data_IF_328951007961
#
_entry.id   IF_328951007961
#
_cell.length_a   1.000
_cell.length_b   1.000
_cell.length_c   1.000
_cell.angle_alpha   90.00
_cell.angle_beta   90.00
_cell.angle_gamma   90.00
#
_symmetry.space_group_name_H-M   'P 1'
#
loop_
_entity.id
_entity.type
_entity.pdbx_description
1 polymer ?
#
# COMPACT_ATOMS: atom_id res chain seq x y z
N UNK A 1 15.77 -9.28 32.97
CA UNK A 1 14.58 -9.57 31.71
C UNK A 1 14.08 -10.84 31.53
N UNK A 2 12.68 -11.13 31.69
CA UNK A 2 12.47 -12.83 31.20
C UNK A 2 12.73 -12.74 29.94
N UNK A 3 13.50 -14.36 29.88
CA UNK A 3 14.00 -14.56 28.61
C UNK A 3 12.44 -15.18 28.08
N UNK A 4 11.55 -14.55 27.46
CA UNK A 4 10.41 -14.68 26.75
C UNK A 4 10.69 -15.65 25.03
N UNK A 5 10.72 -16.66 25.17
CA UNK A 5 10.75 -17.81 23.88
C UNK A 5 9.56 -18.19 23.15
N UNK A 6 8.25 -17.35 23.60
CA UNK A 6 7.23 -17.56 22.93
C UNK A 6 7.23 -16.56 21.29
N UNK A 7 6.92 -17.90 20.57
CA UNK A 7 7.17 -16.52 18.89
C UNK A 7 5.86 -16.35 19.28
N UNK A 8 4.55 -16.49 19.47
CA UNK A 8 3.08 -15.63 19.43
C UNK A 8 3.43 -14.43 20.41
N UNK A 9 4.11 -14.43 21.31
CA UNK A 9 4.22 -13.02 22.12
C UNK A 9 5.38 -12.11 21.49
N UNK A 10 6.84 -13.31 20.97
CA UNK A 10 7.11 -11.91 19.96
C UNK A 10 7.03 -11.13 19.07
N UNK A 11 6.50 -12.28 18.11
CA UNK A 11 5.35 -11.35 16.88
C UNK A 11 4.85 -10.51 17.06
N UNK A 12 4.04 -10.76 18.13
CA UNK A 12 3.01 -9.35 18.53
C UNK A 12 3.32 -7.97 18.71
N UNK A 13 4.51 -8.40 20.23
CA UNK A 13 5.43 -6.99 20.13
C UNK A 13 6.14 -6.52 19.17
N UNK A 14 6.51 -7.31 18.48
CA UNK A 14 7.12 -7.02 16.64
C UNK A 14 5.83 -6.26 16.23
N UNK A 15 5.04 -6.71 15.68
CA UNK A 15 4.10 -5.91 15.12
C UNK A 15 3.36 -4.72 16.10
N UNK A 16 3.27 -4.45 17.44
CA UNK A 16 3.34 -3.34 18.04
C UNK A 16 4.39 -2.90 17.89
N UNK A 17 5.40 -2.70 18.41
CA UNK A 17 6.63 -2.09 17.80
C UNK A 17 7.01 -1.17 16.37
N UNK A 18 6.64 -2.36 15.42
CA UNK A 18 6.28 -1.63 13.98
C UNK A 18 4.85 -0.47 13.33
N UNK A 19 3.93 -0.87 14.50
CA UNK A 19 2.52 0.14 14.35
C UNK A 19 3.05 1.40 15.30
N UNK A 20 3.77 1.72 15.75
CA UNK A 20 4.38 2.63 16.24
C UNK A 20 5.40 3.63 15.66
N UNK A 21 6.00 2.93 14.51
CA UNK A 21 7.35 3.36 13.37
C UNK A 21 8.66 2.95 14.03
N UNK A 22 8.45 1.73 14.83
CA UNK A 22 9.85 1.66 15.95
C UNK A 22 10.34 0.37 14.81
N UNK A 23 10.51 0.86 13.79
CA UNK A 23 10.92 0.16 12.94
C UNK A 23 12.16 -1.22 13.17
N UNK A 24 13.40 -0.65 13.75
CA UNK A 24 14.59 -1.66 13.53
C UNK A 24 14.23 -2.37 15.11
N UNK A 25 13.86 -1.90 16.17
CA UNK A 25 13.19 -2.87 17.08
C UNK A 25 12.22 -3.55 16.18
N UNK A 26 11.17 -3.26 15.93
CA UNK A 26 10.51 -4.41 15.37
C UNK A 26 11.04 -5.39 14.39
N UNK A 27 11.34 -5.41 13.31
CA UNK A 27 12.94 -6.10 13.02
C UNK A 27 13.78 -7.14 13.81
N UNK A 28 14.31 -6.77 14.75
CA UNK A 28 15.18 -7.46 15.49
C UNK A 28 14.09 -8.22 16.07
N UNK A 29 13.22 -7.71 16.56
CA UNK A 29 11.81 -8.57 17.65
C UNK A 29 11.68 -9.48 16.68
N UNK A 30 11.13 -9.64 15.35
CA UNK A 30 10.81 -10.61 14.18
C UNK A 30 11.95 -11.68 13.87
N UNK A 31 13.10 -11.04 14.01
CA UNK A 31 14.22 -12.12 13.70
C UNK A 31 14.95 -12.74 14.96
N UNK A 32 14.26 -12.45 15.92
CA UNK A 32 14.81 -12.75 17.29
C UNK A 32 13.22 -14.04 17.23
N UNK A 33 12.18 -13.70 16.96
CA UNK A 33 10.88 -14.62 17.15
C UNK A 33 11.44 -15.81 16.37
N UNK A 34 11.55 -15.67 15.20
CA UNK A 34 12.11 -16.97 13.96
C UNK A 34 13.34 -17.49 14.52
N UNK A 35 14.15 -17.13 15.27
CA UNK A 35 15.25 -17.67 15.85
C UNK A 35 14.72 -18.41 17.21
N UNK A 36 13.79 -18.11 17.89
CA UNK A 36 13.51 -19.27 18.84
C UNK A 36 12.24 -20.26 18.79
N UNK A 37 11.90 -20.30 17.31
CA UNK A 37 11.49 -21.64 16.65
C UNK A 37 11.37 -22.10 15.55
N UNK A 38 11.67 -23.30 15.44
CA UNK A 38 12.12 -24.10 13.96
C UNK A 38 11.26 -25.47 13.41
N UNK A 39 10.05 -25.29 14.27
CA UNK A 39 8.96 -26.39 14.22
C UNK A 39 8.11 -26.28 13.12
N UNK A 40 7.47 -24.78 13.01
CA UNK A 40 6.63 -24.86 12.51
C UNK A 40 7.07 -23.23 10.82
N UNK A 41 7.39 -24.11 10.41
CA UNK A 41 7.79 -22.94 8.87
C UNK A 41 6.98 -22.00 8.45
N UNK A 42 5.66 -22.48 8.89
CA UNK A 42 5.16 -21.20 7.91
C UNK A 42 4.69 -20.06 9.04
N UNK A 43 4.73 -19.98 9.98
CA UNK A 43 5.14 -18.84 11.08
C UNK A 43 6.15 -18.06 10.71
N UNK A 44 7.53 -18.80 10.26
CA UNK A 44 8.49 -18.22 9.58
C UNK A 44 7.75 -17.32 8.56
N UNK A 45 6.85 -17.72 7.64
CA UNK A 45 6.52 -17.08 6.56
C UNK A 45 5.67 -15.89 6.86
N UNK A 46 5.09 -15.72 8.22
CA UNK A 46 4.42 -15.08 8.46
C UNK A 46 5.35 -13.85 9.07
N UNK A 47 6.39 -14.00 9.70
CA UNK A 47 7.44 -13.16 10.06
C UNK A 47 8.08 -12.67 9.16
N UNK A 48 8.35 -13.16 7.64
CA UNK A 48 8.84 -12.87 6.30
C UNK A 48 8.03 -11.74 6.00
N UNK A 49 6.58 -11.86 5.79
CA UNK A 49 5.51 -10.99 5.24
C UNK A 49 5.58 -9.58 6.25
N UNK A 50 5.47 -9.36 7.59
CA UNK A 50 5.78 -8.26 8.14
C UNK A 50 7.02 -7.63 8.12
N UNK A 51 8.36 -8.60 8.20
CA UNK A 51 9.69 -8.03 7.87
C UNK A 51 9.84 -6.80 6.49
N UNK A 52 9.21 -7.76 5.61
CA UNK A 52 9.33 -7.20 4.19
C UNK A 52 8.57 -5.82 4.24
N UNK A 53 7.41 -6.03 4.80
CA UNK A 53 6.61 -3.76 5.20
C UNK A 53 7.57 -2.99 6.12
N UNK A 54 8.57 -3.56 7.03
CA UNK A 54 8.85 -3.12 8.01
C UNK A 54 10.33 -2.29 7.02
N UNK A 55 10.77 -3.10 6.16
CA UNK A 55 11.92 -2.64 5.14
C UNK A 55 11.06 -1.99 4.04
N UNK A 56 10.07 -2.20 3.21
CA UNK A 56 9.54 -0.82 2.74
C UNK A 56 9.29 0.28 2.95
N UNK A 57 8.51 0.06 4.62
CA UNK A 57 8.82 1.43 5.01
C UNK A 57 10.11 2.35 5.48
N UNK A 58 11.17 1.39 5.66
CA UNK A 58 12.40 2.48 5.29
C UNK A 58 12.99 2.62 4.35
N UNK A 59 12.29 2.56 2.62
CA UNK A 59 12.73 1.97 1.80
C UNK A 59 13.70 1.16 1.30
N UNK A 60 14.19 0.43 1.97
CA UNK A 60 15.37 -0.83 2.02
C UNK A 60 14.49 -1.39 0.74
N UNK A 61 14.61 -1.54 -0.38
CA UNK A 61 13.94 -1.66 -1.03
C UNK A 61 15.15 -3.89 -1.85
N UNK A 62 16.00 -3.31 -2.08
CA UNK A 62 16.73 -4.53 -1.76
C UNK A 62 16.37 -5.58 -1.06
N UNK A 63 16.47 -5.32 0.50
CA UNK A 63 16.05 -6.06 1.55
C UNK A 63 14.64 -6.69 1.60
N UNK A 64 13.46 -6.10 1.15
CA UNK A 64 12.37 -6.23 1.07
C UNK A 64 11.80 -7.15 0.12
N UNK A 65 13.00 -7.06 -1.43
CA UNK A 65 13.13 -7.99 -1.99
C UNK A 65 13.58 -9.34 -1.92
N UNK A 66 14.68 -9.73 -0.80
CA UNK A 66 15.06 -10.59 -0.76
C UNK A 66 14.55 -11.46 0.51
N UNK A 67 13.01 -10.86 1.02
CA UNK A 67 11.81 -11.26 1.76
C UNK A 67 11.34 -12.08 0.84
N UNK A 68 10.38 -10.78 -0.02
CA UNK A 68 9.57 -11.14 -0.96
C UNK A 68 9.67 -12.70 -2.40
N UNK A 69 10.97 -12.89 -2.13
CA UNK A 69 11.95 -13.79 -2.74
C UNK A 69 11.34 -15.20 -1.93
N UNK A 70 11.98 -14.99 -1.08
CA UNK A 70 10.96 -15.95 0.28
C UNK A 70 10.26 -16.51 0.06
N UNK A 71 9.56 -15.48 0.00
CA UNK A 71 7.89 -15.84 0.27
C UNK A 71 7.49 -16.74 -1.06
N UNK A 72 8.11 -15.83 -2.39
CA UNK A 72 7.49 -16.60 -3.58
C UNK A 72 8.21 -17.80 -3.84
N UNK A 73 9.44 -18.26 -3.44
CA UNK A 73 10.14 -19.63 -3.23
C UNK A 73 9.00 -20.96 -2.34
N UNK A 74 9.17 -20.18 -0.86
CA UNK A 74 8.85 -21.28 0.24
C UNK A 74 7.13 -21.40 0.60
N UNK A 75 6.08 -20.34 0.37
CA UNK A 75 4.65 -20.02 0.24
C UNK A 75 4.06 -20.12 -0.61
N UNK A 76 3.13 -21.36 -0.15
CA UNK A 76 1.87 -21.46 -1.51
C UNK A 76 0.72 -20.62 -1.40
N UNK A 77 0.59 -19.81 -0.44
CA UNK A 77 -0.35 -18.94 -0.66
C UNK A 77 -1.16 -17.51 -1.63
N UNK A 78 -0.25 -16.92 -2.17
CA UNK A 78 -0.32 -16.47 -3.36
C UNK A 78 0.95 -15.61 -3.79
N UNK A 79 1.52 -16.92 -4.91
CA UNK A 79 2.48 -16.64 -5.94
C UNK A 79 3.11 -15.71 -6.47
N UNK A 80 1.48 -15.23 -6.90
CA UNK A 80 1.73 -14.34 -8.07
C UNK A 80 1.81 -12.67 -6.83
N UNK A 81 1.15 -12.46 -6.08
CA UNK A 81 0.93 -11.29 -5.54
C UNK A 81 2.32 -11.51 -4.82
N UNK A 82 3.23 -12.43 -4.12
CA UNK A 82 5.09 -12.47 -3.51
C UNK A 82 6.03 -12.20 -4.77
N UNK A 83 5.68 -12.94 -6.33
CA UNK A 83 6.24 -12.47 -7.74
C UNK A 83 5.99 -10.83 -8.16
N UNK A 84 4.79 -10.37 -7.92
CA UNK A 84 4.50 -8.85 -7.79
C UNK A 84 5.52 -8.09 -7.07
N UNK A 85 5.18 -8.56 -6.12
CA UNK A 85 5.52 -7.62 -4.75
C UNK A 85 7.76 -7.34 -5.00
N UNK A 86 8.33 -8.63 -5.35
CA UNK A 86 9.62 -9.09 -5.53
C UNK A 86 9.72 -8.26 -6.77
N UNK A 87 8.96 -8.19 -8.35
CA UNK A 87 9.41 -7.38 -9.51
C UNK A 87 9.38 -5.46 -8.76
N UNK A 88 8.42 -5.14 -8.03
CA UNK A 88 8.31 -4.29 -7.65
C UNK A 88 9.13 -3.35 -6.86
N UNK A 89 10.08 -4.10 -6.24
CA UNK A 89 10.70 -4.11 -4.78
C UNK A 89 12.69 -4.02 -5.75
N UNK A 90 12.44 -4.96 -6.76
CA UNK A 90 13.82 -4.86 -7.57
C UNK A 90 13.74 -3.25 -8.61
N UNK A 91 12.31 -3.57 -9.04
CA UNK A 91 12.40 -2.09 -9.95
C UNK A 91 12.51 -0.58 -8.88
N UNK A 92 12.14 -0.49 -8.03
CA UNK A 92 12.15 0.74 -6.86
C UNK A 92 13.72 0.60 -6.72
N UNK A 93 14.66 -0.45 -6.22
CA UNK A 93 15.90 -0.57 -6.24
C UNK A 93 16.45 0.01 -7.22
N UNK A 94 16.08 -0.66 -8.15
CA UNK A 94 16.96 0.40 -9.76
C UNK A 94 16.41 1.22 -9.98
N UNK A 95 16.09 1.89 -9.12
CA UNK A 95 15.41 3.33 -9.47
C UNK A 95 14.46 3.84 -10.76
N UNK A 96 13.40 2.65 -10.51
CA UNK A 96 12.24 2.79 -11.26
C UNK A 96 12.80 2.48 -13.24
N UNK A 97 13.95 2.12 -13.18
CA UNK A 97 14.50 1.30 -14.20
C UNK A 97 13.94 0.10 -14.81
N UNK A 98 13.19 -0.20 -15.88
CA UNK A 98 12.98 -1.75 -16.45
C UNK A 98 14.04 -2.53 -16.93
N UNK A 99 14.79 -3.26 -15.98
CA UNK A 99 16.07 -4.22 -16.46
C UNK A 99 15.18 -5.69 -16.82
N UNK A 100 15.66 -6.14 -17.54
CA UNK A 100 14.77 -7.51 -18.51
C UNK A 100 14.78 -8.38 -17.18
N UNK A 101 15.35 -8.63 -15.72
CA UNK A 101 14.70 -9.33 -14.91
C UNK A 101 13.49 -8.21 -14.33
N UNK A 102 13.37 -7.65 -13.66
CA UNK A 102 11.99 -7.32 -13.91
C UNK A 102 10.89 -6.95 -14.67
N UNK A 103 11.54 -6.78 -16.19
CA UNK A 103 10.54 -7.14 -17.63
C UNK A 103 9.81 -9.05 -17.36
N UNK A 104 11.01 -9.83 -16.87
CA UNK A 104 10.64 -11.24 -16.80
C UNK A 104 10.27 -11.62 -15.85
N UNK A 105 9.72 -10.98 -14.41
CA UNK A 105 8.77 -11.21 -13.50
C UNK A 105 7.99 -10.18 -13.82
N UNK A 106 7.42 -9.00 -14.20
CA UNK A 106 6.45 -9.48 -14.01
C UNK A 106 5.51 -9.52 -15.57
N UNK A 107 6.15 -10.19 -16.20
CA UNK A 107 5.25 -11.53 -17.29
C UNK A 107 4.69 -12.35 -16.59
N UNK A 108 5.53 -12.52 -15.45
CA UNK A 108 5.46 -14.54 -14.80
C UNK A 108 4.12 -14.40 -14.10
N UNK A 109 3.53 -12.61 -13.38
CA UNK A 109 2.62 -12.63 -12.60
C UNK A 109 1.49 -13.47 -13.31
N UNK A 110 0.93 -12.88 -14.32
CA UNK A 110 -0.15 -14.15 -14.46
C UNK A 110 -0.51 -15.09 -14.36
N UNK A 111 0.89 -15.65 -15.08
CA UNK A 111 0.76 -17.03 -15.12
C UNK A 111 0.68 -17.68 -13.46
N UNK A 112 1.17 -17.19 -12.59
CA UNK A 112 1.10 -17.49 -10.83
C UNK A 112 -0.30 -17.57 -10.55
N UNK A 113 -1.20 -16.61 -11.22
CA UNK A 113 -2.49 -16.56 -10.44
C UNK A 113 -3.12 -18.04 -9.98
N UNK A 114 -4.08 -17.64 -9.01
CA UNK A 114 -4.66 -18.75 -8.18
C UNK A 114 -6.09 -18.29 -8.11
N UNK A 115 -7.22 -19.38 -7.69
CA UNK A 115 -8.29 -19.58 -7.33
C UNK A 115 -8.95 -20.23 -5.71
N UNK A 116 -9.20 -19.20 -4.97
CA UNK A 116 -9.31 -19.96 -3.72
C UNK A 116 -11.03 -20.05 -3.75
N UNK A 117 -11.67 -21.28 -3.18
CA UNK A 117 -13.01 -21.60 -3.40
C UNK A 117 -13.36 -20.65 -4.55
N UNK A 118 -13.21 -21.07 -5.83
CA UNK A 118 -13.73 -20.47 -7.18
C UNK A 118 -13.43 -18.80 -7.25
N UNK A 119 -13.03 -18.36 -6.17
CA UNK A 119 -12.73 -16.73 -6.28
C UNK A 119 -11.37 -16.43 -6.44
N UNK A 120 -10.99 -15.59 -7.53
CA UNK A 120 -9.46 -14.86 -7.76
C UNK A 120 -9.36 -14.13 -6.15
N UNK A 121 -8.19 -14.50 -5.76
CA UNK A 121 -7.21 -13.14 -4.74
C UNK A 121 -7.61 -12.19 -5.33
N UNK A 122 -8.05 -11.03 -4.57
CA UNK A 122 -8.26 -9.76 -5.16
C UNK A 122 -7.07 -8.69 -5.27
N UNK A 123 -6.04 -8.83 -4.33
CA UNK A 123 -4.56 -8.59 -4.76
C UNK A 123 -3.83 -8.88 -5.70
N UNK A 124 -4.38 -10.08 -6.37
CA UNK A 124 -3.58 -10.77 -7.44
C UNK A 124 -4.38 -10.24 -8.79
N UNK A 125 -5.87 -9.75 -8.75
CA UNK A 125 -5.89 -9.68 -9.83
C UNK A 125 -5.49 -8.23 -10.13
N UNK A 126 -4.62 -7.14 -8.84
CA UNK A 126 -4.57 -5.62 -8.73
C UNK A 126 -3.23 -6.02 -9.16
N UNK A 127 -2.18 -6.79 -9.10
CA UNK A 127 -1.24 -7.08 -9.77
C UNK A 127 -1.16 -7.03 -11.09
N UNK A 128 -1.96 -7.93 -11.72
CA UNK A 128 -1.87 -8.16 -13.08
C UNK A 128 -2.28 -7.29 -13.57
N UNK A 129 -2.96 -6.09 -13.34
CA UNK A 129 -2.90 -5.07 -13.97
C UNK A 129 -2.44 -4.08 -13.95
N UNK A 130 -1.60 -3.88 -12.85
CA UNK A 130 -0.07 -3.10 -12.76
C UNK A 130 0.60 -3.85 -13.51
N UNK A 131 0.94 -4.92 -14.15
CA UNK A 131 1.81 -5.58 -14.68
C UNK A 131 1.32 -5.39 -16.20
N UNK A 132 0.16 -5.65 -16.48
CA UNK A 132 -0.61 -5.40 -17.86
C UNK A 132 0.15 -3.23 -18.16
N UNK A 133 0.26 -2.82 -17.41
CA UNK A 133 0.48 -0.76 -17.62
C UNK A 133 2.14 -1.20 -17.80
N UNK A 134 2.78 -1.57 -17.12
CA UNK A 134 4.37 -1.94 -16.94
C UNK A 134 4.89 -2.26 -18.60
N UNK A 135 3.84 -3.67 -18.96
CA UNK A 135 4.33 -4.34 -19.98
C UNK A 135 4.49 -3.15 -21.01
N UNK A 136 3.13 -2.41 -20.77
CA UNK A 136 3.30 -1.54 -22.28
C UNK A 136 4.02 -0.13 -22.25
N UNK A 137 4.73 0.61 -20.94
CA UNK A 137 4.84 1.74 -21.40
C UNK A 137 6.70 1.37 -20.01
N UNK A 138 6.59 0.47 -20.10
CA UNK A 138 8.15 0.03 -19.00
C UNK A 138 8.64 0.28 -17.91
N UNK A 139 6.97 1.47 -17.44
CA UNK A 139 7.64 2.24 -16.39
C UNK A 139 6.29 2.15 -15.32
N UNK A 140 6.30 2.32 -14.16
CA UNK A 140 4.92 2.85 -13.22
C UNK A 140 5.50 3.61 -12.08
N UNK A 141 4.05 4.88 -11.93
CA UNK A 141 4.15 5.87 -11.45
C UNK A 141 4.22 5.28 -9.67
N UNK A 142 5.78 5.31 -9.20
CA UNK A 142 5.71 5.03 -7.33
C UNK A 142 5.03 3.56 -6.97
N UNK A 143 5.25 2.11 -7.78
CA UNK A 143 4.69 1.49 -7.50
C UNK A 143 4.45 0.80 -5.81
N UNK A 144 5.92 1.10 -5.06
CA UNK A 144 5.90 0.47 -3.53
C UNK A 144 4.98 1.62 -3.21
N UNK A 145 5.06 2.88 -3.22
CA UNK A 145 4.33 3.92 -2.36
C UNK A 145 2.95 3.43 -2.28
N UNK A 146 2.66 3.36 -3.86
CA UNK A 146 1.07 2.72 -3.75
C UNK A 146 1.06 1.56 -3.15
N UNK A 147 1.89 0.57 -3.23
CA UNK A 147 1.70 -0.36 -2.01
C UNK A 147 1.35 -0.43 -0.82
N UNK A 148 2.42 0.79 -0.28
CA UNK A 148 2.22 1.13 1.10
C UNK A 148 1.43 1.68 1.32
N UNK A 149 0.12 2.86 0.68
CA UNK A 149 -0.79 3.20 0.64
C UNK A 149 -1.96 1.88 0.74
N UNK A 150 -2.21 1.48 -0.34
CA UNK A 150 -2.51 0.43 0.18
C UNK A 150 -2.71 -0.73 1.35
N UNK A 151 -1.74 -0.99 1.49
CA UNK A 151 -1.30 -1.62 3.19
C UNK A 151 -1.59 -0.86 4.62
N UNK A 152 -2.14 -0.15 4.13
CA UNK A 152 -2.04 1.12 5.54
C UNK A 152 -0.67 1.63 6.00
N UNK A 153 0.11 1.83 4.89
CA UNK A 153 1.68 2.11 5.95
C UNK A 153 1.75 3.44 5.77
N UNK A 154 0.95 4.29 4.66
CA UNK A 154 1.07 5.72 6.05
C UNK A 154 0.67 6.07 6.91
N UNK A 155 -0.14 5.17 7.69
CA UNK A 155 -0.74 5.49 9.17
C UNK A 155 0.62 5.14 9.98
N UNK A 156 1.28 3.72 9.83
CA UNK A 156 2.47 3.65 10.10
C UNK A 156 3.66 4.92 9.94
N UNK A 157 3.80 5.08 9.12
CA UNK A 157 4.82 6.07 8.79
C UNK A 157 3.99 7.34 9.86
N UNK A 158 2.88 8.26 9.55
CA UNK A 158 2.75 8.91 10.60
C UNK A 158 3.25 9.50 11.59
N UNK A 159 3.45 7.92 12.37
CA UNK A 159 4.22 8.04 13.85
C UNK A 159 5.96 8.59 13.27
N UNK A 160 6.76 9.42 12.54
CA UNK A 160 7.51 9.41 12.44
C UNK A 160 7.81 10.33 10.69
N UNK A 161 7.49 11.72 11.80
CA UNK A 161 7.85 12.85 11.06
C UNK A 161 8.17 13.00 9.86
N UNK A 162 9.83 12.66 10.70
CA UNK A 162 10.95 12.39 9.06
C UNK A 162 10.84 12.39 8.35
N UNK A 163 10.77 10.66 8.52
CA UNK A 163 10.27 9.72 7.23
C UNK A 163 8.68 10.45 6.26
N UNK A 164 7.72 10.73 6.99
CA UNK A 164 7.08 11.40 6.39
C UNK A 164 6.85 12.69 5.49
N UNK A 165 7.51 13.71 5.94
CA UNK A 165 8.29 14.87 4.92
C UNK A 165 9.21 14.28 4.56
N UNK A 166 9.94 13.45 4.14
CA UNK A 166 11.20 12.92 2.89
C UNK A 166 10.09 12.22 2.59
N UNK A 167 8.83 11.31 2.33
CA UNK A 167 8.06 10.67 1.41
C UNK A 167 7.23 11.55 0.49
N UNK A 168 6.89 13.06 1.60
CA UNK A 168 5.87 13.63 0.62
C UNK A 168 6.77 14.47 -0.48
N UNK A 169 8.31 14.79 -0.55
CA UNK A 169 9.43 15.48 -0.87
C UNK A 169 9.13 14.71 -2.14
N UNK A 170 9.47 13.00 -2.34
CA UNK A 170 9.52 12.08 -2.80
C UNK A 170 7.99 12.66 -4.10
N UNK A 171 7.07 12.01 -3.28
CA UNK A 171 5.92 12.10 -4.14
C UNK A 171 5.80 13.43 -4.74
N UNK A 172 5.72 14.73 -4.07
CA UNK A 172 5.98 15.74 -5.16
C UNK A 172 6.87 16.32 -6.48
N UNK A 173 7.97 16.00 -5.61
CA UNK A 173 8.96 15.69 -7.26
C UNK A 173 8.60 14.81 -7.92
N UNK A 174 8.12 13.44 -7.92
CA UNK A 174 7.47 12.66 -8.75
C UNK A 174 6.22 13.08 -9.38
N UNK A 175 5.30 13.63 -8.61
CA UNK A 175 4.15 14.48 -9.69
C UNK A 175 5.02 15.52 -10.70
N UNK A 176 5.84 16.20 -10.30
CA UNK A 176 6.31 17.53 -11.36
C UNK A 176 6.92 16.99 -12.01
N UNK A 177 7.89 15.91 -11.86
CA UNK A 177 8.43 15.13 -12.95
C UNK A 177 7.27 14.49 -14.20
N UNK A 178 6.12 13.86 -13.62
CA UNK A 178 5.15 12.98 -14.16
C UNK A 178 4.43 14.12 -15.05
N UNK A 179 4.31 15.69 -14.42
CA UNK A 179 3.42 16.97 -15.44
C UNK A 179 4.26 17.16 -16.60
N UNK A 180 5.61 17.41 -16.05
CA UNK A 180 6.97 18.04 -17.04
C UNK A 180 7.07 16.87 -18.36
N UNK A 181 6.91 15.98 -18.12
CA UNK A 181 7.67 14.96 -18.67
C UNK A 181 6.97 13.81 -19.55
N UNK A 182 5.98 13.36 -18.79
CA UNK A 182 4.94 11.99 -19.28
C UNK A 182 3.85 12.44 -19.27
N UNK A 183 3.16 13.67 -19.69
CA UNK A 183 1.93 14.05 -20.00
C UNK A 183 1.42 13.64 -21.20
N UNK A 184 1.96 12.86 -21.62
CA UNK A 184 1.57 12.58 -23.54
C UNK A 184 1.75 10.89 -23.05
N UNK A 185 1.79 10.30 -21.86
CA UNK A 185 1.80 8.70 -21.68
C UNK A 185 0.62 8.51 -21.62
N UNK A 186 0.08 6.39 -21.71
CA UNK A 186 -0.88 6.65 -22.11
C UNK A 186 -1.82 6.12 -20.80
N UNK A 187 -0.97 5.92 -19.75
CA UNK A 187 -1.58 5.90 -18.35
C UNK A 187 -1.20 7.31 -17.56
N UNK A 188 -1.23 8.26 -18.14
CA UNK A 188 -1.30 9.55 -17.33
C UNK A 188 -1.73 9.90 -16.29
N UNK A 189 -3.04 10.11 -16.55
CA UNK A 189 -4.41 9.87 -16.20
C UNK A 189 -4.25 9.37 -14.94
N UNK A 190 -4.35 8.39 -14.91
CA UNK A 190 -4.15 7.09 -14.09
C UNK A 190 -2.89 7.37 -13.01
N UNK A 191 -2.04 7.77 -13.19
CA UNK A 191 -0.44 8.16 -12.41
C UNK A 191 -0.61 9.22 -11.99
N UNK A 192 -1.08 10.09 -12.66
CA UNK A 192 -1.48 11.41 -12.10
C UNK A 192 -2.19 11.38 -10.65
N UNK A 193 -3.42 10.87 -11.42
CA UNK A 193 -4.42 10.79 -10.17
C UNK A 193 -3.80 9.64 -9.06
N UNK A 194 -2.96 8.62 -9.06
CA UNK A 194 -1.98 7.76 -8.26
C UNK A 194 -1.50 8.96 -6.90
N UNK A 195 -0.63 9.49 -8.11
CA UNK A 195 -0.17 10.74 -7.15
C UNK A 195 -0.70 11.47 -6.34
N UNK A 196 -1.79 11.92 -6.77
CA UNK A 196 -2.47 13.14 -6.34
C UNK A 196 -3.14 11.96 -4.99
N UNK A 197 -3.47 11.14 -4.92
CA UNK A 197 -3.93 9.94 -3.71
C UNK A 197 -2.97 9.95 -3.19
N UNK A 198 -1.50 9.50 -3.26
CA UNK A 198 -0.47 9.71 -2.17
C UNK A 198 0.08 11.22 -1.51
N UNK A 199 -0.14 12.07 -2.32
CA UNK A 199 0.26 13.57 -1.74
C UNK A 199 -0.95 14.18 -0.97
N UNK A 200 -2.04 13.47 -1.16
CA UNK A 200 -3.42 13.71 -0.26
C UNK A 200 -3.26 13.11 1.22
N UNK A 201 -2.97 12.08 0.94
CA UNK A 201 -2.92 11.03 2.21
C UNK A 201 -1.90 11.63 3.12
N UNK A 202 -0.39 12.30 2.40
CA UNK A 202 0.31 12.44 3.23
C UNK A 202 0.42 13.86 3.58
N UNK A 203 -0.90 14.52 2.86
CA UNK A 203 -0.97 16.12 3.23
C UNK A 203 -1.85 16.17 4.70
N UNK A 204 -2.64 15.21 4.62
CA UNK A 204 -3.88 14.49 6.22
C UNK A 204 -2.89 14.05 7.10
N UNK A 205 -1.72 13.67 7.02
CA UNK A 205 -0.91 12.98 7.80
C UNK A 205 0.15 14.66 8.82
N UNK A 206 -0.02 15.41 7.52
CA UNK A 206 0.93 16.57 7.58
C UNK A 206 -0.09 17.49 8.32
N UNK A 207 -1.21 17.40 8.45
CA UNK A 207 -2.25 18.42 8.93
C UNK A 207 -2.60 19.56 7.71
N UNK A 208 -2.13 19.67 6.59
CA UNK A 208 -2.62 20.28 5.62
C UNK A 208 -4.12 19.85 4.75
N UNK A 209 -4.95 19.89 5.47
CA UNK A 209 -6.24 19.54 5.43
C UNK A 209 -7.17 19.95 3.93
N UNK A 210 -6.91 21.20 3.93
CA UNK A 210 -6.94 21.79 2.30
C UNK A 210 -7.09 21.63 1.20
N UNK A 211 -5.33 21.61 1.29
CA UNK A 211 -4.79 21.22 -0.25
C UNK A 211 -5.05 19.70 -0.03
N UNK A 212 -5.06 18.42 1.04
CA UNK A 212 -5.33 17.43 0.94
C UNK A 212 -7.18 17.22 0.53
N UNK A 213 -7.75 18.20 0.05
CA UNK A 213 -9.32 18.13 0.20
C UNK A 213 -9.07 18.32 -1.67
N UNK A 214 -8.44 19.47 -1.75
CA UNK A 214 -7.77 19.71 -3.49
C UNK A 214 -7.54 18.50 -3.84
N UNK A 215 -6.40 18.00 -3.84
CA UNK A 215 -6.23 16.87 -4.51
C UNK A 215 -7.12 15.86 -4.60
N UNK A 216 -7.81 15.32 -3.48
CA UNK A 216 -8.91 13.94 -3.97
C UNK A 216 -10.29 15.02 -4.52
N UNK A 217 -10.22 16.10 -4.36
CA UNK A 217 -11.09 16.76 -5.29
C UNK A 217 -10.99 16.43 -6.70
N UNK A 218 -9.67 17.08 -6.71
CA UNK A 218 -9.32 16.66 -8.51
C UNK A 218 -9.40 15.66 -8.78
N UNK A 219 -8.88 13.73 -7.81
CA UNK A 219 -9.04 12.21 -8.26
C UNK A 219 -10.53 12.65 -8.54
N UNK A 220 -11.75 13.21 -7.65
CA UNK A 220 -13.26 13.02 -8.22
C UNK A 220 -13.48 13.41 -9.60
N UNK A 221 -13.20 14.61 -10.15
CA UNK A 221 -12.86 15.14 -11.06
C UNK A 221 -13.03 14.54 -12.30
N UNK A 222 -11.56 13.91 -11.87
CA UNK A 222 -10.70 12.58 -12.83
C UNK A 222 -11.59 11.27 -13.17
N UNK A 223 -12.65 10.89 -12.36
CA UNK A 223 -12.92 9.93 -12.13
C UNK A 223 -13.38 9.09 -13.35
N UNK A 224 -14.10 9.70 -14.59
CA UNK A 224 -14.62 9.04 -15.81
C UNK A 224 -13.61 9.16 -16.86
N UNK A 225 -12.44 9.76 -16.49
CA UNK A 225 -10.88 9.35 -17.29
C UNK A 225 -9.86 8.81 -17.04
N UNK A 226 -9.85 7.97 -15.72
CA UNK A 226 -9.39 6.88 -15.65
C UNK A 226 -9.13 5.71 -16.43
N UNK A 227 -8.75 5.04 -16.64
CA UNK A 227 -8.70 3.92 -17.92
C UNK A 227 -8.99 2.59 -16.78
N UNK A 228 -7.93 2.46 -15.92
CA UNK A 228 -8.19 1.12 -14.86
C UNK A 228 -8.13 1.40 -13.82
N UNK A 229 -7.76 2.29 -13.13
CA UNK A 229 -7.74 2.84 -11.41
C UNK A 229 -9.14 3.63 -11.32
N UNK A 230 -10.18 2.90 -11.12
CA UNK A 230 -11.37 3.29 -10.44
C UNK A 230 -11.56 2.99 -9.15
N UNK A 231 -10.81 2.44 -8.44
CA UNK A 231 -10.43 2.63 -7.10
C UNK A 231 -10.46 3.88 -6.97
N UNK A 232 -9.70 4.93 -7.79
CA UNK A 232 -8.70 6.00 -6.95
C UNK A 232 -9.77 7.03 -6.01
N UNK A 233 -10.91 7.05 -7.42
CA UNK A 233 -12.32 8.22 -6.76
C UNK A 233 -12.53 7.51 -5.64
N UNK A 234 -13.24 6.19 -5.23
CA UNK A 234 -13.84 5.69 -3.99
C UNK A 234 -12.41 5.86 -2.98
N UNK A 235 -11.54 5.88 -3.35
CA UNK A 235 -10.38 5.72 -2.17
C UNK A 235 -10.29 7.24 -1.64
N UNK A 236 -10.48 8.66 -2.59
CA UNK A 236 -10.18 10.04 -2.48
C UNK A 236 -11.36 10.25 -1.53
N UNK A 237 -12.64 9.68 -1.39
CA UNK A 237 -13.72 9.98 -1.22
C UNK A 237 -13.90 9.47 0.59
N UNK A 238 -13.30 8.30 0.40
CA UNK A 238 -12.72 7.51 1.70
C UNK A 238 -12.05 8.37 2.75
N UNK A 239 -10.93 9.18 2.00
CA UNK A 239 -9.70 9.62 2.87
C UNK A 239 -10.50 11.26 3.09
N UNK A 240 -11.54 11.90 1.95
CA UNK A 240 -11.74 13.07 2.60
C UNK A 240 -12.62 12.88 3.72
N UNK A 241 -13.47 11.80 4.03
CA UNK A 241 -14.26 10.81 5.27
C UNK A 241 -13.24 10.94 6.31
N UNK A 242 -12.18 10.60 6.50
CA UNK A 242 -11.11 9.96 7.13
C UNK A 242 -10.31 11.27 7.86
N UNK A 243 -10.00 12.55 7.04
CA UNK A 243 -10.00 14.26 7.33
C UNK A 243 -10.96 14.50 8.13
N UNK A 244 -12.38 14.21 7.40
CA UNK A 244 -13.79 14.69 8.77
C UNK A 244 -13.74 14.01 10.12
N UNK A 245 -13.19 12.59 9.94
CA UNK A 245 -13.18 11.97 11.34
C UNK A 245 -12.11 12.87 12.13
N UNK A 246 -10.40 13.22 11.70
CA UNK A 246 -9.45 13.87 12.66
C UNK A 246 -10.13 14.89 12.89
N UNK A 247 -10.59 15.78 12.23
CA UNK A 247 -11.18 17.18 12.45
C UNK A 247 -12.63 16.89 13.68
N UNK A 248 -12.88 15.74 13.98
CA UNK A 248 -14.12 15.06 14.81
C UNK A 248 -15.53 15.59 14.43
N UNK A 249 -15.55 16.43 12.99
CA UNK A 249 -16.61 16.28 12.10
C UNK A 249 -17.33 15.46 11.63
N UNK A 250 -18.15 14.52 12.92
CA UNK A 250 -19.14 13.58 12.58
C UNK A 250 -20.37 13.51 11.76
N UNK A 251 -20.45 14.36 11.24
CA UNK A 251 -21.71 14.17 10.53
C UNK A 251 -21.16 14.22 8.76
N UNK A 252 -20.61 15.37 8.42
CA UNK A 252 -19.82 15.50 7.25
C UNK A 252 -18.86 13.79 6.94
N UNK A 253 -18.24 13.29 7.71
CA UNK A 253 -16.86 12.54 7.85
C UNK A 253 -17.98 11.26 7.79
N UNK A 254 -19.89 10.93 8.32
CA UNK A 254 -20.43 10.07 8.31
C UNK A 254 -20.73 9.84 6.27
N UNK A 255 -21.18 11.40 5.34
CA UNK A 255 -21.46 11.51 4.43
C UNK A 255 -20.37 11.45 3.39
N UNK A 256 -19.71 11.47 3.49
CA UNK A 256 -18.63 10.65 2.48
C UNK A 256 -17.96 9.27 3.20
N UNK A 257 -17.86 9.06 3.98
CA UNK A 257 -17.86 7.45 4.59
C UNK A 257 -19.03 6.39 3.56
N UNK A 258 -20.47 6.99 3.65
CA UNK A 258 -21.42 6.22 3.11
C UNK A 258 -21.27 6.59 1.54
N UNK A 259 -20.87 8.08 1.01
CA UNK A 259 -20.72 8.38 -0.49
C UNK A 259 -19.75 7.40 -1.09
N UNK A 260 -18.35 7.08 -0.56
CA UNK A 260 -17.64 6.17 -0.46
C UNK A 260 -17.85 4.55 -0.67
N UNK A 261 -19.14 4.31 -0.07
CA UNK A 261 -19.76 2.89 -0.11
C UNK A 261 -20.67 2.42 -1.40
N UNK A 262 -21.12 3.73 -1.44
CA UNK A 262 -22.78 3.50 -2.32
C UNK A 262 -22.62 4.25 -3.50
N UNK A 263 -21.51 4.95 -4.11
CA UNK A 263 -21.49 5.52 -5.72
C UNK A 263 -20.61 4.90 -6.22
N UNK A 264 -19.74 3.90 -5.66
CA UNK A 264 -18.47 3.60 -6.57
C UNK A 264 -18.86 1.74 -6.07
N UNK A 265 -18.56 1.46 -7.34
CA UNK A 265 -18.56 -0.44 -7.63
C UNK A 265 -17.63 -1.07 -8.36
N UNK A 266 -17.48 -2.53 -8.12
CA UNK A 266 -16.67 -3.00 -9.33
C UNK A 266 -15.62 -2.75 -9.53
N UNK A 267 -14.69 -2.50 -8.93
CA UNK A 267 -13.23 -1.58 -8.72
C UNK A 267 -12.45 -2.99 -8.05
N UNK A 268 -11.06 -2.50 -8.59
CA UNK A 268 -9.69 -3.68 -7.48
C UNK A 268 -9.64 -3.09 -6.55
N UNK A 269 -9.72 -3.81 -5.22
CA UNK A 269 -9.50 -3.97 -3.93
C UNK A 269 -10.74 -3.40 -3.52
N UNK A 270 -11.78 -3.46 -4.22
CA UNK A 270 -13.56 -3.31 -3.06
C UNK A 270 -13.75 -3.96 -2.06
N UNK A 271 -13.53 -4.85 -1.48
CA UNK A 271 -13.41 -5.79 -0.09
C UNK A 271 -12.59 -4.64 0.62
N UNK A 272 -11.25 -4.87 0.07
CA UNK A 272 -10.32 -4.04 1.27
C UNK A 272 -10.97 -2.54 1.50
N UNK A 273 -11.41 -2.32 0.28
CA UNK A 273 -11.97 -0.69 0.70
C UNK A 273 -12.96 -0.56 2.00
N UNK A 274 -14.09 -1.40 1.59
CA UNK A 274 -15.09 -1.70 2.56
C UNK A 274 -14.66 -1.96 3.38
N UNK A 275 -14.06 -2.68 3.54
CA UNK A 275 -13.33 -3.00 5.21
C UNK A 275 -12.67 -1.64 6.06
N UNK A 276 -11.89 -1.16 5.01
CA UNK A 276 -11.51 0.41 5.43
C UNK A 276 -12.65 1.39 5.95
N UNK A 277 -13.75 1.84 4.96
CA UNK A 277 -14.82 2.53 5.31
C UNK A 277 -15.80 1.94 6.64
N UNK A 278 -15.94 0.54 6.54
CA UNK A 278 -16.59 0.20 7.85
C UNK A 278 -15.66 0.36 8.73
N UNK A 279 -14.52 0.16 9.56
CA UNK A 279 -13.74 0.27 10.59
C UNK A 279 -14.02 1.95 10.44
N UNK A 280 -13.60 2.73 9.69
CA UNK A 280 -14.15 4.58 10.29
C UNK A 280 -15.36 4.89 10.45
N UNK A 281 -16.35 3.91 9.70
CA UNK A 281 -17.64 4.24 9.97
C UNK A 281 -18.05 3.75 11.53
N UNK A 282 -17.69 2.67 11.70
CA UNK A 282 -17.27 2.14 13.56
C UNK A 282 -16.67 2.98 14.42
N UNK A 283 -15.41 3.69 14.14
CA UNK A 283 -15.30 5.00 14.92
C UNK A 283 -15.76 6.43 15.12
N UNK A 284 -16.97 6.60 13.72
CA UNK A 284 -17.47 7.62 13.44
C UNK A 284 -18.29 7.66 14.73
N UNK A 285 -19.05 6.15 14.85
CA UNK A 285 -20.41 5.95 15.86
C UNK A 285 -19.61 6.20 16.91
N UNK A 286 -18.44 6.27 17.47
CA UNK A 286 -18.06 6.03 19.03
C UNK A 286 -17.89 7.34 19.40
N UNK A 287 -17.57 8.43 18.65
CA UNK A 287 -17.76 10.09 18.69
C UNK A 287 -18.51 10.48 18.89
N UNK A 288 -18.93 10.85 20.24
CA UNK A 288 -19.62 11.87 20.99
C UNK A 288 -20.24 13.10 20.11
N UNK A 289 -21.00 13.03 20.24
CA UNK A 289 -21.37 14.24 19.09
C UNK A 289 -20.41 15.99 19.91
#
# INVERSE_FOLDING_TARGET
MLNIKSYFFLFFRARLQTIHCRLDEGINTYEYAMYCQNDWKDLHHLAYWELLWCRVLQRQWKEASIMAQTLLDQNNWSKATYCYLLSTFIFEDNNGIATDEVVRLYKRVPELKIRLAGKSIPLEKYAIKQCEHFLVQKWLFLPGLELLYLMNGFYILAHDSKRLNATFDIVNNALNDLVLHHSNDRFYIDSYGSGLLLRGVLLHFLCRYDEAHEAFDEIIYLAKRFDTKSFLAANAVLEKGLIYLSLKQKQKAMEYLQKSLNDYKNYQLESRLQFRINAAIQTAKQMNN
#
